data_IF_802722741632
#
_entry.id   IF_802722741632
#
_cell.length_a   1.000
_cell.length_b   1.000
_cell.length_c   1.000
_cell.angle_alpha   90.00
_cell.angle_beta   90.00
_cell.angle_gamma   90.00
#
_symmetry.space_group_name_H-M   'P 1'
#
loop_
_entity.id
_entity.type
_entity.pdbx_description
1 polymer ?
#
# COMPACT_ATOMS: atom_id res chain seq x y z
N UNK A 1 2.57 -28.85 9.79
CA UNK A 1 3.84 -30.44 10.01
C UNK A 1 3.97 -29.66 10.99
N UNK A 2 4.32 -30.33 12.37
CA UNK A 2 5.31 -29.82 13.20
C UNK A 2 6.21 -30.55 12.78
N UNK A 3 7.30 -30.04 13.28
CA UNK A 3 8.82 -30.74 12.93
C UNK A 3 9.00 -31.89 14.27
N UNK A 4 9.10 -32.78 13.63
CA UNK A 4 8.91 -34.27 14.58
C UNK A 4 10.96 -34.04 14.83
N UNK A 5 11.43 -33.65 15.95
CA UNK A 5 12.69 -33.82 16.13
C UNK A 5 12.80 -35.49 16.17
N UNK A 6 14.66 -35.79 16.09
CA UNK A 6 14.73 -37.21 16.25
C UNK A 6 15.12 -36.67 17.79
N UNK A 7 13.97 -38.36 17.73
CA UNK A 7 14.32 -38.66 19.47
C UNK A 7 15.63 -39.23 19.84
N UNK A 8 16.30 -38.65 20.13
CA UNK A 8 17.95 -39.61 20.92
C UNK A 8 17.28 -39.84 22.41
N UNK A 9 17.30 -41.27 22.05
CA UNK A 9 17.33 -42.55 22.82
C UNK A 9 18.45 -42.20 23.91
N UNK A 10 17.79 -41.97 25.29
CA UNK A 10 18.86 -42.47 25.82
C UNK A 10 19.28 -40.98 27.12
N UNK A 11 18.52 -39.74 27.31
CA UNK A 11 18.58 -38.70 28.15
C UNK A 11 16.99 -39.03 29.49
N UNK A 12 17.04 -38.66 30.35
CA UNK A 12 16.30 -38.36 31.58
C UNK A 12 15.57 -37.20 30.97
N UNK A 13 13.78 -36.89 30.96
CA UNK A 13 13.03 -35.88 30.09
C UNK A 13 13.81 -34.71 30.81
N UNK A 14 13.84 -34.11 32.26
CA UNK A 14 14.13 -33.18 32.94
C UNK A 14 15.26 -32.34 32.48
N UNK A 15 16.07 -33.25 31.37
CA UNK A 15 16.94 -32.54 31.06
C UNK A 15 16.93 -31.94 29.72
N UNK A 16 16.03 -32.43 28.77
CA UNK A 16 15.16 -31.61 27.69
C UNK A 16 15.11 -30.42 27.81
N UNK A 17 13.78 -30.11 29.04
CA UNK A 17 13.55 -29.24 29.37
C UNK A 17 14.41 -27.63 29.55
N UNK A 18 15.37 -28.79 30.60
CA UNK A 18 16.48 -27.42 30.77
C UNK A 18 17.07 -26.72 29.97
N UNK A 19 17.45 -28.05 28.94
CA UNK A 19 18.55 -27.63 27.82
C UNK A 19 18.01 -26.74 27.02
N UNK A 20 16.11 -26.85 26.89
CA UNK A 20 15.02 -26.22 25.81
C UNK A 20 15.19 -24.83 26.17
N UNK A 21 15.30 -24.41 27.92
CA UNK A 21 15.00 -23.17 28.56
C UNK A 21 16.37 -22.37 28.79
N UNK A 22 17.49 -23.33 28.56
CA UNK A 22 18.84 -22.26 28.46
C UNK A 22 18.78 -21.99 26.93
N UNK A 23 18.77 -22.51 26.18
CA UNK A 23 18.47 -22.40 24.38
C UNK A 23 18.14 -21.02 24.34
N UNK A 24 16.88 -21.19 25.12
CA UNK A 24 15.82 -19.79 25.23
C UNK A 24 16.33 -18.50 25.61
N UNK A 25 17.02 -19.30 26.97
CA UNK A 25 17.29 -17.68 28.10
C UNK A 25 18.70 -17.25 26.84
N UNK A 26 19.86 -17.98 26.39
CA UNK A 26 20.67 -17.40 25.51
C UNK A 26 20.38 -16.58 24.30
N UNK A 27 19.28 -17.32 23.37
CA UNK A 27 18.72 -16.69 22.35
C UNK A 27 18.19 -14.96 22.85
N UNK A 28 17.52 -15.25 23.65
CA UNK A 28 16.69 -14.15 24.41
C UNK A 28 18.15 -12.79 24.52
N UNK A 29 19.05 -13.84 25.27
CA UNK A 29 19.88 -12.80 25.71
C UNK A 29 20.80 -12.54 24.42
N UNK A 30 20.92 -12.73 23.15
CA UNK A 30 21.57 -12.46 21.81
C UNK A 30 20.21 -11.65 21.11
N UNK A 31 19.53 -11.37 21.45
CA UNK A 31 18.43 -10.56 20.96
C UNK A 31 18.37 -9.20 22.07
N UNK A 32 19.15 -9.29 23.45
CA UNK A 32 19.04 -8.04 23.78
C UNK A 32 20.27 -6.89 23.28
N UNK A 33 21.34 -7.28 22.49
CA UNK A 33 22.25 -6.25 22.13
C UNK A 33 21.81 -5.56 20.70
N UNK A 34 21.23 -6.00 20.04
CA UNK A 34 20.68 -5.73 19.27
C UNK A 34 19.88 -3.98 18.90
N UNK A 35 19.83 -3.27 19.04
CA UNK A 35 19.43 -1.52 19.45
C UNK A 35 17.82 -2.06 18.77
N UNK A 36 17.25 -0.35 19.50
CA UNK A 36 15.87 -0.53 19.05
C UNK A 36 15.62 -0.24 17.52
N UNK A 37 14.64 -1.71 16.96
CA UNK A 37 14.47 -1.78 15.76
C UNK A 37 12.89 -1.84 14.98
N UNK A 38 12.63 -0.80 14.26
CA UNK A 38 11.48 -0.52 14.47
C UNK A 38 10.53 -1.25 13.06
N UNK A 39 11.22 -2.25 12.85
CA UNK A 39 10.88 -3.45 11.53
C UNK A 39 11.19 -4.81 12.29
N UNK A 40 9.80 -5.39 12.95
CA UNK A 40 9.50 -6.59 13.22
C UNK A 40 9.10 -7.61 12.43
N UNK A 41 9.98 -9.00 13.34
CA UNK A 41 9.87 -10.38 12.44
C UNK A 41 8.51 -11.22 13.04
N UNK A 42 8.03 -11.92 12.13
CA UNK A 42 7.10 -12.72 12.10
C UNK A 42 6.85 -13.23 14.28
N UNK A 43 6.21 -13.15 14.68
CA UNK A 43 5.85 -13.39 16.14
C UNK A 43 6.58 -12.34 17.11
N UNK A 44 7.41 -11.08 16.76
CA UNK A 44 7.39 -10.48 17.85
C UNK A 44 6.33 -9.01 17.83
N UNK A 45 6.21 -8.89 19.16
CA UNK A 45 4.36 -8.12 19.55
C UNK A 45 5.51 -6.64 20.14
N UNK A 46 6.47 -6.08 19.93
CA UNK A 46 6.80 -4.45 20.17
C UNK A 46 5.91 -3.64 19.39
N UNK A 47 5.16 -3.98 18.26
CA UNK A 47 4.20 -3.02 17.87
C UNK A 47 2.64 -2.81 18.68
N UNK A 48 1.84 -2.38 18.11
CA UNK A 48 0.56 -1.72 18.98
C UNK A 48 0.17 -3.36 18.90
N UNK A 49 -0.37 -3.16 20.66
CA UNK A 49 -1.29 -4.38 21.13
C UNK A 49 -2.03 -4.22 20.58
N UNK A 50 -3.14 -5.04 19.64
CA UNK A 50 -4.15 -5.12 19.24
C UNK A 50 -5.06 -6.34 19.88
N UNK A 51 -5.67 -5.92 20.86
CA UNK A 51 -7.11 -6.65 20.53
C UNK A 51 -8.68 -6.62 20.19
N UNK A 52 -9.14 -7.90 20.51
CA UNK A 52 -10.50 -7.40 19.81
C UNK A 52 -10.73 -7.57 18.27
N UNK A 53 -9.74 -7.49 17.48
CA UNK A 53 -9.80 -7.05 16.01
C UNK A 53 -9.88 -8.88 15.52
N UNK A 54 -11.22 -9.12 14.79
CA UNK A 54 -11.52 -9.93 14.14
C UNK A 54 -11.20 -10.58 12.43
N UNK A 55 -10.42 -10.54 11.60
CA UNK A 55 -10.68 -10.50 10.70
C UNK A 55 -11.00 -12.37 10.00
N UNK A 56 -12.17 -12.08 9.46
CA UNK A 56 -12.69 -13.39 8.82
C UNK A 56 -11.89 -13.85 7.34
N UNK A 57 -12.20 -14.91 7.20
CA UNK A 57 -11.95 -15.54 5.93
C UNK A 57 -13.25 -15.87 5.24
N UNK A 58 -13.44 -16.23 3.73
CA UNK A 58 -15.00 -16.03 3.35
C UNK A 58 -15.04 -18.00 2.80
N UNK A 59 -15.69 -18.99 3.91
CA UNK A 59 -15.57 -20.08 2.77
C UNK A 59 -16.88 -19.87 2.45
N UNK A 60 -17.18 -20.44 1.14
CA UNK A 60 -18.70 -20.17 0.40
C UNK A 60 -18.65 -21.34 0.51
N UNK A 61 -19.52 -22.06 1.90
CA UNK A 61 -20.10 -23.34 2.59
C UNK A 61 -21.68 -22.92 2.79
N UNK A 62 -22.32 -23.23 0.92
CA UNK A 62 -23.94 -23.44 0.55
C UNK A 62 -24.82 -22.70 1.86
N UNK A 63 -25.92 -22.00 1.12
CA UNK A 63 -27.11 -21.37 1.68
C UNK A 63 -28.34 -21.36 0.30
N UNK A 64 -29.10 -22.55 0.53
CA UNK A 64 -29.88 -22.44 -1.39
C UNK A 64 -31.47 -21.73 0.30
N UNK A 65 -32.24 -20.72 -0.37
CA UNK A 65 -32.86 -20.36 0.48
C UNK A 65 -32.74 -18.60 1.52
N UNK A 66 -31.96 -17.88 0.96
CA UNK A 66 -32.28 -16.68 1.36
C UNK A 66 -32.31 -15.58 0.34
N UNK A 67 -33.58 -15.58 -0.41
CA UNK A 67 -33.77 -14.22 -0.95
C UNK A 67 -33.35 -13.18 0.19
N UNK A 68 -32.90 -11.99 0.16
CA UNK A 68 -32.79 -10.59 0.31
C UNK A 68 -31.58 -10.48 1.77
N UNK A 69 -31.01 -10.66 2.14
CA UNK A 69 -29.61 -9.91 2.64
C UNK A 69 -28.89 -9.33 1.83
N UNK A 70 -28.82 -7.74 1.79
CA UNK A 70 -28.21 -6.81 1.16
C UNK A 70 -26.37 -7.10 1.77
N UNK A 71 -25.82 -6.31 0.51
CA UNK A 71 -24.59 -6.93 -0.07
C UNK A 71 -24.11 -5.92 1.18
N UNK A 72 -23.17 -6.55 2.12
CA UNK A 72 -22.39 -5.89 2.91
C UNK A 72 -21.02 -7.27 2.77
N UNK A 73 -20.11 -6.36 2.30
CA UNK A 73 -19.16 -6.77 1.63
C UNK A 73 -18.12 -6.85 3.33
N UNK A 74 -18.33 -7.73 3.49
CA UNK A 74 -17.96 -7.95 4.97
C UNK A 74 -16.16 -8.72 4.74
N UNK A 75 -15.15 -8.13 5.22
CA UNK A 75 -13.82 -8.49 4.81
C UNK A 75 -13.45 -10.03 4.50
N UNK A 76 -14.20 -10.51 4.17
CA UNK A 76 -13.71 -11.85 4.53
C UNK A 76 -12.89 -12.84 3.30
N UNK A 77 -11.56 -12.99 3.75
CA UNK A 77 -10.40 -13.27 3.11
C UNK A 77 -10.95 -14.86 2.19
N UNK A 78 -10.98 -15.38 1.00
CA UNK A 78 -11.11 -16.01 0.40
C UNK A 78 -9.67 -16.87 0.12
N UNK A 79 -9.82 -18.02 -0.32
CA UNK A 79 -8.85 -18.49 -1.24
C UNK A 79 -8.65 -18.10 -2.57
N UNK A 80 -7.54 -18.03 -2.70
CA UNK A 80 -7.14 -17.29 -4.41
C UNK A 80 -7.48 -18.56 -5.29
N UNK A 81 -7.98 -19.30 -4.73
CA UNK A 81 -8.46 -20.46 -6.24
C UNK A 81 -9.88 -20.51 -6.02
N UNK A 82 -10.38 -19.76 -4.94
CA UNK A 82 -11.55 -19.79 -5.30
C UNK A 82 -12.43 -18.34 -5.78
N UNK A 83 -11.45 -17.99 -5.80
CA UNK A 83 -12.10 -16.13 -6.47
C UNK A 83 -11.74 -16.19 -7.80
N UNK A 84 -12.18 -15.32 -8.56
CA UNK A 84 -11.96 -14.77 -9.57
C UNK A 84 -10.29 -14.05 -9.70
N UNK A 85 -9.46 -13.85 -10.93
CA UNK A 85 -7.79 -12.89 -11.00
C UNK A 85 -8.33 -11.69 -10.74
N UNK A 86 -9.53 -11.30 -11.74
CA UNK A 86 -9.50 -9.65 -12.12
C UNK A 86 -11.70 -9.99 -11.64
N UNK A 87 -12.01 -9.64 -11.36
CA UNK A 87 -13.64 -9.47 -11.06
C UNK A 87 -13.59 -8.01 -11.22
N UNK A 88 -14.72 -7.44 -12.08
CA UNK A 88 -15.22 -6.34 -12.11
C UNK A 88 -13.57 -4.99 -12.08
N UNK A 89 -12.70 -6.00 -12.66
CA UNK A 89 -11.56 -4.86 -12.88
C UNK A 89 -11.79 -3.31 -13.73
N UNK A 90 -12.47 -3.85 -14.72
CA UNK A 90 -12.80 -2.62 -15.68
C UNK A 90 -13.27 -1.50 -15.17
N UNK A 91 -14.52 -1.69 -14.28
CA UNK A 91 -15.43 -0.67 -14.28
C UNK A 91 -14.83 -0.20 -12.48
N UNK A 92 -14.02 -1.54 -11.63
CA UNK A 92 -13.57 -0.64 -10.34
C UNK A 92 -12.09 -0.05 -10.53
N UNK A 93 -10.91 -0.25 -11.42
CA UNK A 93 -10.12 0.42 -12.18
C UNK A 93 -10.77 1.95 -12.74
N UNK A 94 -11.75 2.00 -13.73
CA UNK A 94 -12.49 3.25 -13.99
C UNK A 94 -12.54 4.11 -12.85
N UNK A 95 -13.92 3.52 -12.25
CA UNK A 95 -14.18 4.06 -10.79
C UNK A 95 -13.69 4.43 -9.90
N UNK A 96 -12.54 3.99 -9.49
CA UNK A 96 -11.24 4.49 -8.26
C UNK A 96 -10.40 5.27 -9.40
N UNK A 97 -10.10 5.07 -10.34
CA UNK A 97 -8.68 5.69 -10.80
C UNK A 97 -9.27 7.31 -10.90
N UNK A 98 -10.73 7.65 -12.02
CA UNK A 98 -11.39 9.08 -11.70
C UNK A 98 -11.67 9.43 -10.33
N UNK A 99 -11.91 8.56 -9.20
CA UNK A 99 -12.18 9.36 -7.71
C UNK A 99 -10.95 9.83 -7.58
N UNK A 100 -9.68 9.08 -7.64
CA UNK A 100 -8.14 9.42 -7.19
C UNK A 100 -7.66 10.33 -7.84
N UNK A 101 -8.06 10.65 -9.45
CA UNK A 101 -7.31 11.48 -10.22
C UNK A 101 -8.27 13.03 -10.30
N UNK A 102 -9.34 12.75 -9.76
CA UNK A 102 -10.19 14.27 -9.58
C UNK A 102 -9.59 14.83 -8.36
N UNK A 103 -9.37 14.12 -7.06
CA UNK A 103 -9.26 15.02 -5.86
C UNK A 103 -7.58 15.63 -6.44
N UNK A 104 -6.82 14.93 -6.94
CA UNK A 104 -5.23 15.25 -6.81
C UNK A 104 -5.47 16.60 -8.39
N UNK A 105 -6.22 16.59 -9.12
CA UNK A 105 -5.86 17.22 -10.11
C UNK A 105 -6.05 18.69 -9.78
N UNK A 106 -6.83 19.16 -8.65
CA UNK A 106 -6.31 20.36 -8.52
C UNK A 106 -4.81 21.22 -8.20
N UNK A 107 -3.89 19.94 -7.96
CA UNK A 107 -2.75 20.21 -7.27
C UNK A 107 -1.45 20.14 -8.67
N UNK A 108 -1.78 19.53 -9.38
CA UNK A 108 -1.27 19.42 -10.55
C UNK A 108 -2.28 19.74 -12.09
N UNK A 109 -3.04 20.20 -12.15
CA UNK A 109 -4.05 20.93 -13.15
C UNK A 109 -3.27 22.05 -12.66
N UNK A 110 -3.34 23.10 -11.56
CA UNK A 110 -2.75 24.30 -11.48
C UNK A 110 -1.71 24.94 -11.87
N UNK A 111 -1.02 24.05 -11.61
CA UNK A 111 0.65 24.47 -12.31
C UNK A 111 0.90 24.21 -13.65
N UNK A 112 0.29 23.19 -14.29
CA UNK A 112 -0.11 22.89 -15.57
C UNK A 112 -0.25 23.92 -16.20
N UNK A 113 -1.35 23.94 -16.12
CA UNK A 113 -2.53 25.15 -16.88
C UNK A 113 -1.43 26.78 -16.88
N UNK A 114 -0.93 27.22 -15.67
CA UNK A 114 0.04 28.27 -15.31
C UNK A 114 1.27 27.79 -16.67
N UNK A 115 1.79 26.60 -16.09
CA UNK A 115 3.04 26.66 -17.17
C UNK A 115 2.94 26.95 -18.79
N UNK A 116 1.81 26.44 -19.17
CA UNK A 116 1.10 25.81 -20.18
C UNK A 116 0.92 27.59 -20.74
N UNK A 117 -0.08 28.00 -20.28
CA UNK A 117 -0.29 29.53 -20.13
C UNK A 117 0.96 30.30 -20.72
N UNK A 118 1.98 30.30 -19.91
CA UNK A 118 2.55 31.56 -19.79
C UNK A 118 3.76 30.94 -20.65
N UNK A 119 3.45 29.90 -21.25
CA UNK A 119 4.76 29.13 -22.67
C UNK A 119 4.20 29.46 -23.85
N UNK A 120 2.66 29.75 -23.98
CA UNK A 120 1.84 29.94 -25.17
C UNK A 120 1.98 31.27 -24.96
N UNK A 121 1.38 32.03 -24.29
CA UNK A 121 2.00 33.69 -23.99
C UNK A 121 3.41 33.97 -24.39
N UNK A 122 4.30 33.95 -24.19
CA UNK A 122 5.84 33.73 -23.91
C UNK A 122 5.99 33.74 -25.99
N UNK A 123 5.95 32.61 -25.71
CA UNK A 123 6.15 32.59 -28.05
C UNK A 123 5.49 33.28 -28.45
N UNK A 124 3.98 33.61 -28.29
CA UNK A 124 3.23 34.49 -29.48
C UNK A 124 3.66 36.05 -29.11
N UNK A 125 4.57 36.37 -27.94
CA UNK A 125 4.84 37.60 -27.72
C UNK A 125 6.65 37.37 -28.43
N UNK A 126 7.05 37.05 -28.37
CA UNK A 126 8.29 36.88 -28.88
C UNK A 126 8.04 36.84 -30.82
N UNK A 127 7.20 35.79 -31.06
CA UNK A 127 6.79 35.69 -32.21
C UNK A 127 5.99 37.52 -32.78
N UNK A 128 5.58 38.33 -32.20
CA UNK A 128 5.34 39.61 -32.15
C UNK A 128 6.32 40.56 -32.14
N UNK A 129 7.09 40.49 -31.33
CA UNK A 129 8.13 41.15 -31.30
C UNK A 129 9.41 41.13 -32.16
N UNK A 130 8.93 39.93 -33.12
CA UNK A 130 10.21 39.58 -34.12
C UNK A 130 9.37 39.94 -35.67
N UNK A 131 8.02 40.55 -35.68
CA UNK A 131 7.24 41.11 -36.55
C UNK A 131 7.22 42.45 -36.89
N UNK A 132 6.75 42.86 -37.90
CA UNK A 132 6.75 44.68 -38.58
C UNK A 132 6.33 45.31 -37.59
N UNK A 133 5.13 44.72 -37.27
CA UNK A 133 4.05 45.32 -36.45
C UNK A 133 4.61 45.48 -34.99
N UNK A 134 5.52 44.64 -34.14
CA UNK A 134 6.37 44.54 -33.38
C UNK A 134 6.98 45.65 -33.19
N UNK A 135 8.56 45.90 -34.19
CA UNK A 135 9.53 46.74 -34.81
C UNK A 135 9.20 48.36 -34.58
N UNK A 136 7.64 48.63 -35.71
CA UNK A 136 7.17 49.50 -35.64
C UNK A 136 6.74 50.30 -33.72
N UNK A 137 5.67 49.19 -33.02
CA UNK A 137 5.44 50.14 -31.24
C UNK A 137 6.57 49.65 -31.00
N UNK A 138 7.59 48.89 -30.86
CA UNK A 138 8.79 49.14 -30.12
C UNK A 138 9.74 50.17 -30.31
N UNK A 139 9.94 50.31 -31.80
CA UNK A 139 11.09 51.68 -32.42
C UNK A 139 10.66 52.73 -32.55
N UNK A 140 9.35 53.31 -31.57
CA UNK A 140 8.86 54.67 -31.91
C UNK A 140 8.63 54.69 -30.40
N UNK A 141 9.40 54.24 -29.40
CA UNK A 141 9.74 54.72 -27.73
C UNK A 141 11.24 55.08 -27.79
N UNK A 142 11.86 55.04 -28.74
CA UNK A 142 12.92 55.36 -28.34
C UNK A 142 13.20 56.63 -29.39
N UNK A 143 13.03 58.03 -28.58
CA UNK A 143 12.80 59.18 -29.23
C UNK A 143 13.58 60.11 -28.01
#
# INVERSE_FOLDING_TARGET
MRPTLPRHDGMPGGVYLQSLLSRKRETDALLVHSGKVYLLWWGDQRGLRQKGVTTYGASRQYAPHASTYQSDQSTLAMSPYQTKAAPHWLKSYLFNGYRRISGELFFFGIPIALGYGVYTWAKRYDEWQNSKAGHLALGGDHE
#
